data_IF_095164690334
#
_entry.id   IF_095164690334
#
_cell.length_a   1.000
_cell.length_b   1.000
_cell.length_c   1.000
_cell.angle_alpha   90.00
_cell.angle_beta   90.00
_cell.angle_gamma   90.00
#
_symmetry.space_group_name_H-M   'P 1'
#
loop_
_entity.id
_entity.type
_entity.pdbx_description
1 polymer ?
#
# COMPACT_ATOMS: atom_id res chain seq x y z
N UNK A 1 -15.59 3.38 4.46
CA UNK A 1 -14.29 3.38 3.28
C UNK A 1 -13.71 4.25 3.24
N UNK A 2 -12.49 4.59 3.68
CA UNK A 2 -11.83 5.59 3.59
C UNK A 2 -10.60 5.75 2.70
N UNK A 3 -10.50 7.01 2.51
CA UNK A 3 -9.08 7.16 1.43
C UNK A 3 -8.03 7.56 2.75
N UNK A 4 -6.37 7.19 1.82
CA UNK A 4 -5.24 7.64 2.88
C UNK A 4 -4.82 8.78 1.50
N UNK A 5 -4.51 9.15 2.12
CA UNK A 5 -3.42 9.99 0.95
C UNK A 5 -2.11 9.56 1.00
N UNK A 6 -1.36 10.17 0.06
CA UNK A 6 -0.04 9.89 -0.51
C UNK A 6 1.14 9.28 1.16
N UNK A 7 0.93 10.61 1.88
CA UNK A 7 1.39 10.87 3.49
C UNK A 7 0.69 9.84 4.28
N UNK A 8 -0.11 9.51 4.49
CA UNK A 8 -0.70 8.89 5.18
C UNK A 8 -0.23 7.19 5.32
N UNK A 9 -0.23 6.71 3.46
CA UNK A 9 0.33 5.84 2.97
C UNK A 9 1.42 5.41 3.50
N UNK A 10 2.31 6.46 3.36
CA UNK A 10 4.03 6.30 3.41
C UNK A 10 4.04 5.99 5.18
N UNK A 11 3.11 6.94 6.30
CA UNK A 11 3.24 6.55 7.68
C UNK A 11 2.63 5.29 7.66
N UNK A 12 1.85 4.96 7.44
CA UNK A 12 0.89 3.71 7.87
C UNK A 12 1.56 2.08 7.77
N UNK A 13 2.93 2.14 6.53
CA UNK A 13 3.27 1.23 5.68
C UNK A 13 5.16 1.27 6.00
N UNK A 14 5.42 2.38 7.06
CA UNK A 14 6.54 3.26 7.32
C UNK A 14 7.63 3.48 6.17
N UNK A 15 7.22 3.61 4.86
CA UNK A 15 8.33 3.73 3.69
C UNK A 15 8.27 5.47 3.41
N UNK A 16 8.97 5.32 2.79
CA UNK A 16 9.29 7.35 2.36
C UNK A 16 8.55 7.06 0.93
N UNK A 17 8.16 7.77 0.27
CA UNK A 17 7.48 8.34 -1.15
C UNK A 17 8.13 7.65 -2.15
N UNK A 18 9.30 7.77 -1.96
CA UNK A 18 9.97 7.03 -2.83
C UNK A 18 9.71 5.86 -3.74
N UNK A 19 10.23 5.23 -2.05
CA UNK A 19 9.76 3.58 -2.04
C UNK A 19 8.15 3.29 -2.35
N UNK A 20 6.85 4.25 -2.04
CA UNK A 20 6.06 3.88 -2.78
C UNK A 20 5.52 4.54 -4.01
N UNK A 21 6.16 4.96 -4.87
CA UNK A 21 6.55 5.31 -6.39
C UNK A 21 7.08 4.12 -6.96
N UNK A 22 7.76 3.21 -6.34
CA UNK A 22 8.58 2.39 -7.09
C UNK A 22 7.55 1.26 -6.46
N UNK A 23 6.72 1.00 -5.56
CA UNK A 23 5.71 -0.23 -5.28
C UNK A 23 4.98 0.22 -6.19
N UNK A 24 3.87 1.24 -6.53
CA UNK A 24 3.17 1.50 -7.41
C UNK A 24 3.73 1.04 -8.99
N UNK A 25 4.93 1.05 -9.43
CA UNK A 25 5.05 0.24 -10.74
C UNK A 25 5.46 -1.37 -10.47
N UNK A 26 5.27 -1.76 -9.34
CA UNK A 26 4.94 -3.19 -9.25
C UNK A 26 3.55 -3.73 -9.13
N UNK A 27 3.25 -4.69 -10.02
CA UNK A 27 1.71 -4.67 -10.45
C UNK A 27 1.11 -5.44 -8.73
N UNK A 28 1.80 -5.73 -7.65
CA UNK A 28 1.45 -6.20 -6.19
C UNK A 28 0.73 -5.30 -5.65
N UNK A 29 1.20 -3.58 -5.83
CA UNK A 29 0.87 -2.87 -5.24
C UNK A 29 -0.43 -2.22 -5.46
N UNK A 30 -1.36 -1.70 -4.45
CA UNK A 30 -3.21 -1.23 -5.28
C UNK A 30 -2.06 0.08 -5.66
N UNK A 31 -3.03 0.43 -6.64
CA UNK A 31 -2.87 1.85 -7.87
C UNK A 31 -3.43 2.92 -7.00
N UNK A 32 -3.12 4.28 -7.12
CA UNK A 32 -3.42 5.53 -6.53
C UNK A 32 -4.72 5.85 -7.44
N UNK A 33 -5.95 6.33 -6.40
CA UNK A 33 -7.04 6.69 -6.97
C UNK A 33 -7.18 8.55 -6.83
N UNK A 34 -7.89 8.76 -7.96
CA UNK A 34 -8.00 10.47 -8.19
C UNK A 34 -9.09 10.76 -7.33
N UNK A 35 -9.09 11.22 -5.98
CA UNK A 35 -10.25 11.68 -5.44
C UNK A 35 -10.55 13.02 -5.63
N UNK A 36 -10.56 14.37 -5.83
CA UNK A 36 -10.74 15.43 -6.40
C UNK A 36 -9.80 16.01 -7.33
N UNK A 37 -10.65 15.99 -8.40
CA UNK A 37 -10.43 16.80 -9.82
C UNK A 37 -8.66 16.89 -10.15
N UNK A 38 -8.36 15.74 -9.89
CA UNK A 38 -6.74 15.43 -10.81
C UNK A 38 -6.00 16.04 -9.68
N UNK A 39 -5.97 16.69 -8.12
CA UNK A 39 -4.74 17.34 -7.76
C UNK A 39 -5.10 16.04 -6.14
N UNK A 40 -5.62 15.47 -5.92
CA UNK A 40 -5.46 14.69 -4.73
C UNK A 40 -5.66 13.41 -5.45
N UNK A 41 -4.25 13.01 -5.26
CA UNK A 41 -4.43 11.10 -4.98
C UNK A 41 -4.27 10.64 -3.83
N UNK A 42 -5.12 9.81 -3.88
CA UNK A 42 -4.60 8.86 -2.44
C UNK A 42 -4.98 7.06 -3.08
N UNK A 43 -5.24 6.00 -1.66
CA UNK A 43 -5.39 4.85 -1.87
C UNK A 43 -6.01 4.44 -1.08
N UNK A 44 -7.11 3.60 -1.72
CA UNK A 44 -8.33 2.78 -0.27
C UNK A 44 -7.51 2.47 0.96
N UNK A 45 -7.69 2.28 1.77
CA UNK A 45 -7.14 1.84 3.22
C UNK A 45 -6.85 0.80 3.21
N UNK A 46 -8.22 0.09 2.57
CA UNK A 46 -8.71 -1.39 2.75
C UNK A 46 -7.56 -2.15 1.54
N UNK A 47 -7.51 -1.37 0.77
CA UNK A 47 -6.06 -2.39 -0.37
C UNK A 47 -5.04 -2.01 0.41
N UNK A 48 -4.65 -0.92 0.98
CA UNK A 48 -3.33 -1.02 1.53
C UNK A 48 -3.23 -1.80 2.65
N UNK A 49 -4.28 -2.31 3.88
CA UNK A 49 -4.28 -3.45 4.63
C UNK A 49 -4.39 -4.98 4.47
N UNK A 50 -5.16 -5.08 2.75
CA UNK A 50 -5.16 -6.34 2.18
C UNK A 50 -4.16 -6.77 1.56
N UNK A 51 -3.02 -5.68 1.35
CA UNK A 51 -1.62 -5.68 0.98
C UNK A 51 -0.83 -6.18 1.56
N UNK A 52 -0.54 -5.58 3.00
CA UNK A 52 -0.10 -5.87 4.16
C UNK A 52 -0.81 -7.36 4.49
N UNK A 53 -1.39 -7.51 4.82
CA UNK A 53 -2.01 -8.92 5.21
C UNK A 53 -1.66 -10.03 3.84
N UNK A 54 -1.60 -9.65 3.19
CA UNK A 54 -1.05 -11.05 1.87
C UNK A 54 0.68 -11.22 2.17
N UNK A 55 1.49 -10.19 2.37
CA UNK A 55 2.98 -9.68 2.61
C UNK A 55 2.82 -10.39 4.23
N UNK A 56 1.92 -10.18 4.83
CA UNK A 56 2.17 -10.34 6.22
C UNK A 56 2.32 -12.39 6.29
N UNK A 57 0.92 -12.29 5.58
CA UNK A 57 0.69 -14.51 5.50
C UNK A 57 1.36 -14.92 4.75
N UNK A 58 2.36 -14.16 3.28
CA UNK A 58 3.17 -14.43 2.78
C UNK A 58 4.73 -15.24 3.21
N UNK A 59 5.31 -13.91 4.50
CA UNK A 59 6.10 -14.25 5.06
C UNK A 59 5.88 -15.64 6.02
N UNK A 60 4.55 -15.75 6.40
CA UNK A 60 4.37 -16.99 7.70
C UNK A 60 4.69 -17.90 7.05
N UNK A 61 4.15 -18.02 5.30
CA UNK A 61 4.86 -19.44 4.64
C UNK A 61 5.95 -20.19 4.64
N UNK A 62 7.07 -18.67 4.85
CA UNK A 62 8.59 -18.93 4.77
C UNK A 62 9.10 -19.13 6.19
N UNK A 63 8.58 -19.39 7.06
CA UNK A 63 9.02 -19.46 8.09
C UNK A 63 8.07 -20.40 8.95
N UNK A 64 8.36 -21.68 8.06
CA UNK A 64 8.02 -23.45 8.57
C UNK A 64 9.48 -24.17 8.47
N UNK A 65 10.52 -23.45 8.61
CA UNK A 65 11.67 -24.30 9.04
C UNK A 65 11.73 -25.19 10.27
N UNK A 66 10.78 -26.39 10.45
CA UNK A 66 11.04 -26.92 11.53
C UNK A 66 12.57 -27.35 11.66
#
# INVERSE_FOLDING_TARGET
>A
MRVLRIQDTCSKIAISRTSLWRLCKQDDFPQPISIGGGRVIGFLEHEIDHWLEARAAARKTTQGRS
#
